data_IF_700371603166
#
_entry.id   IF_700371603166
#
_cell.length_a   1.000
_cell.length_b   1.000
_cell.length_c   1.000
_cell.angle_alpha   90.00
_cell.angle_beta   90.00
_cell.angle_gamma   90.00
#
_symmetry.space_group_name_H-M   'P 1'
#
loop_
_entity.id
_entity.type
_entity.pdbx_description
1 polymer ?
#
# COMPACT_ATOMS: atom_id res chain seq x y z
N UNK A 1 -6.20 -21.43 -1.50
CA UNK A 1 -5.39 -20.47 -0.93
C UNK A 1 -3.89 -20.13 -1.46
N UNK A 2 -3.74 -19.07 -2.71
CA UNK A 2 -2.45 -18.60 -2.75
C UNK A 2 -1.87 -18.40 -2.27
N UNK A 3 -0.04 -18.84 -3.01
CA UNK A 3 1.32 -18.58 -2.12
C UNK A 3 1.10 -16.83 -2.08
N UNK A 4 1.56 -16.50 -1.16
CA UNK A 4 1.93 -15.24 -0.80
C UNK A 4 4.05 -15.00 0.00
N UNK A 5 4.48 -14.63 -1.02
CA UNK A 5 6.04 -14.69 -0.62
C UNK A 5 6.50 -12.42 -1.23
N UNK A 6 5.93 -12.06 -1.15
CA UNK A 6 5.82 -10.25 -1.04
C UNK A 6 4.57 -9.72 -0.27
N UNK A 7 4.79 -8.68 0.43
CA UNK A 7 4.42 -7.74 1.29
C UNK A 7 5.37 -6.69 0.10
N UNK A 8 4.13 -6.03 -0.82
CA UNK A 8 4.51 -4.56 -1.31
C UNK A 8 3.53 -3.68 -0.88
N UNK A 9 4.39 -2.45 -0.04
CA UNK A 9 3.87 -1.12 0.05
C UNK A 9 3.76 -0.07 -0.77
N UNK A 10 2.39 0.52 -0.79
CA UNK A 10 2.26 1.54 -1.93
C UNK A 10 1.77 3.34 -1.18
N UNK A 11 1.49 3.96 -2.05
CA UNK A 11 1.13 5.60 -1.72
C UNK A 11 -0.07 5.22 -2.63
N UNK A 12 -0.98 6.60 -2.07
CA UNK A 12 -2.49 6.85 -3.02
C UNK A 12 -1.91 7.58 -3.80
N UNK A 13 -0.72 8.30 -3.94
CA UNK A 13 0.30 9.34 -4.77
C UNK A 13 -0.66 10.78 -5.13
N UNK A 14 -1.25 11.07 -3.49
CA UNK A 14 -2.04 12.02 -3.69
C UNK A 14 -1.18 13.04 -2.69
N UNK A 15 -2.12 14.59 -2.48
CA UNK A 15 -1.07 15.38 -1.66
C UNK A 15 -1.19 15.25 -0.25
N UNK A 16 -0.31 15.56 0.30
CA UNK A 16 -0.27 15.38 1.63
C UNK A 16 -1.73 16.44 2.44
N UNK A 17 -2.35 15.41 3.27
CA UNK A 17 -3.41 16.22 3.99
C UNK A 17 -4.97 15.66 3.28
N UNK A 18 -4.88 15.43 2.08
CA UNK A 18 -6.27 15.27 1.78
C UNK A 18 -6.78 13.47 1.67
N UNK A 19 -7.69 13.33 2.41
CA UNK A 19 -8.02 12.20 2.78
C UNK A 19 -8.46 11.18 1.54
N UNK A 20 -8.07 10.32 1.61
CA UNK A 20 -8.90 9.47 -0.03
C UNK A 20 -9.26 8.05 0.59
N UNK A 21 -10.73 7.82 0.62
CA UNK A 21 -11.05 6.63 1.21
C UNK A 21 -11.65 5.35 0.56
N UNK A 22 -11.78 4.30 1.48
CA UNK A 22 -11.99 2.54 0.34
C UNK A 22 -13.22 2.96 -1.19
N UNK A 23 -13.69 3.84 -0.88
CA UNK A 23 -15.24 4.37 -1.96
C UNK A 23 -14.59 4.72 -2.84
N UNK A 24 -13.35 6.29 -2.39
CA UNK A 24 -12.87 7.04 -3.24
C UNK A 24 -11.48 5.82 -4.32
N UNK A 25 -11.22 4.65 -3.72
CA UNK A 25 -10.16 4.45 -4.57
C UNK A 25 -10.68 3.73 -5.21
N UNK A 26 -11.48 2.64 -4.50
CA UNK A 26 -12.40 1.57 -5.40
C UNK A 26 -13.20 2.36 -6.24
N UNK A 27 -13.80 3.69 -6.66
CA UNK A 27 -13.87 4.39 -7.75
C UNK A 27 -13.06 4.71 -8.54
N UNK A 28 -11.93 4.64 -8.48
CA UNK A 28 -10.70 5.16 -9.22
C UNK A 28 -10.43 3.84 -9.97
N UNK A 29 -10.12 2.49 -9.43
CA UNK A 29 -9.93 1.70 -10.07
C UNK A 29 -10.76 1.33 -11.20
N UNK A 30 -12.13 1.15 -10.36
CA UNK A 30 -13.32 0.04 -10.86
C UNK A 30 -14.46 0.74 -11.79
N UNK A 31 -14.39 2.27 -11.71
CA UNK A 31 -14.89 2.63 -12.98
C UNK A 31 -13.57 3.78 -13.51
N UNK A 32 -13.36 4.23 -12.86
CA UNK A 32 -12.11 5.35 -14.63
C UNK A 32 -11.29 4.13 -14.55
N UNK A 33 -10.40 3.29 -13.92
CA UNK A 33 -9.67 2.59 -14.42
C UNK A 33 -10.18 0.57 -15.43
N UNK A 34 -11.82 1.08 -15.02
CA UNK A 34 -12.41 -0.14 -15.43
C UNK A 34 -12.02 -1.82 -15.21
N UNK A 35 -11.24 -1.27 -13.80
CA UNK A 35 -10.70 -2.56 -13.32
C UNK A 35 -11.49 -3.68 -12.31
N UNK A 36 -11.70 -5.32 -12.43
CA UNK A 36 -12.63 -5.72 -11.93
C UNK A 36 -13.17 -5.60 -10.84
N UNK A 37 -11.75 -5.13 -9.77
CA UNK A 37 -11.72 -5.06 -8.46
C UNK A 37 -10.91 -3.98 -7.97
N UNK A 38 -11.17 -3.48 -6.69
CA UNK A 38 -9.81 -2.72 -6.28
C UNK A 38 -8.85 -3.42 -5.81
N UNK A 39 -7.29 -2.52 -6.55
CA UNK A 39 -6.33 -3.06 -6.62
C UNK A 39 -5.21 -3.23 -5.35
N UNK A 40 -5.57 -2.48 -4.29
CA UNK A 40 -5.23 -3.14 -3.02
C UNK A 40 -5.84 -3.84 -1.90
N UNK A 41 -4.98 -4.17 -1.14
CA UNK A 41 -5.90 -5.31 0.01
C UNK A 41 -6.10 -4.59 1.22
N UNK A 42 -5.06 -3.47 1.93
CA UNK A 42 -5.30 -2.82 2.95
C UNK A 42 -4.91 -1.35 2.17
N UNK A 43 -5.76 -0.70 3.31
CA UNK A 43 -5.76 0.73 3.08
C UNK A 43 -5.48 1.46 4.07
N UNK A 44 -4.08 2.45 4.16
CA UNK A 44 -4.18 2.64 5.81
C UNK A 44 -4.63 4.58 5.52
N UNK A 45 -5.72 5.17 6.16
CA UNK A 45 -5.94 6.42 6.57
C UNK A 45 -5.34 7.24 6.93
N UNK A 46 -5.45 8.73 6.76
CA UNK A 46 -4.77 9.76 7.43
C UNK A 46 -4.17 9.59 9.30
N UNK A 47 -5.90 9.10 10.00
CA UNK A 47 -6.13 8.75 11.44
C UNK A 47 -4.90 7.39 11.66
N UNK A 48 -4.51 6.85 10.48
CA UNK A 48 -4.04 5.67 10.93
C UNK A 48 -4.79 4.16 11.22
N UNK A 49 -6.05 4.74 10.60
CA UNK A 49 -7.51 3.25 10.87
C UNK A 49 -6.66 2.49 9.43
N UNK A 50 -6.71 1.24 9.98
CA UNK A 50 -6.64 0.22 8.93
C UNK A 50 -7.83 -0.21 8.15
N UNK A 51 -8.33 -0.15 6.87
CA UNK A 51 -8.90 -0.84 6.34
C UNK A 51 -8.91 -2.09 5.33
N UNK A 52 -9.42 -2.88 5.40
CA UNK A 52 -9.20 -4.40 4.51
C UNK A 52 -10.31 -4.03 3.33
N UNK A 53 -9.79 -3.66 2.30
CA UNK A 53 -10.64 -3.37 1.07
C UNK A 53 -10.49 -4.50 0.28
N UNK A 54 -9.80 -5.59 -0.18
CA UNK A 54 -10.04 -6.70 -0.48
C UNK A 54 -9.19 -8.07 0.48
N UNK A 55 -10.07 -9.05 0.06
CA UNK A 55 -9.95 -10.29 0.20
C UNK A 55 -8.19 -10.86 0.23
N UNK A 56 -7.66 -11.10 0.87
CA UNK A 56 -6.09 -11.83 0.88
C UNK A 56 -6.07 -12.88 -0.05
N UNK A 57 -7.15 -13.90 -0.55
CA UNK A 57 -7.15 -14.87 -1.01
C UNK A 57 -7.10 -14.31 -2.51
N UNK A 58 -7.54 -13.02 -2.79
CA UNK A 58 -7.56 -12.44 -4.64
C UNK A 58 -6.19 -11.46 -4.87
N UNK A 59 -5.94 -12.04 -5.96
CA UNK A 59 -4.49 -11.18 -6.02
C UNK A 59 -5.25 -9.86 -6.53
N UNK A 60 -4.63 -8.72 -6.02
CA UNK A 60 -4.57 -7.46 -6.16
C UNK A 60 -3.95 -7.09 -7.66
N UNK A 61 -4.14 -5.66 -8.14
CA UNK A 61 -4.11 -4.94 -9.07
C UNK A 61 -3.50 -3.54 -9.19
N UNK A 62 -2.06 -4.29 -8.54
CA UNK A 62 -1.23 -2.83 -7.70
C UNK A 62 0.49 -3.24 -8.45
N UNK A 63 1.09 -4.21 -8.89
CA UNK A 63 2.34 -4.27 -9.21
C UNK A 63 2.31 -4.96 -10.49
N UNK A 64 2.23 -4.77 -11.54
CA UNK A 64 2.36 -5.81 -12.53
C UNK A 64 3.48 -6.71 -12.53
N UNK A 65 3.34 -7.80 -12.80
CA UNK A 65 4.02 -9.42 -12.87
C UNK A 65 3.97 -9.63 -11.41
N UNK A 66 3.92 -9.15 -10.41
CA UNK A 66 4.12 -9.34 -8.94
C UNK A 66 2.21 -9.83 -8.18
N UNK A 67 1.46 -9.74 -9.08
CA UNK A 67 0.11 -9.57 -8.30
C UNK A 67 -0.32 -10.85 -7.51
N UNK A 68 0.48 -11.62 -7.98
CA UNK A 68 -0.41 -13.33 -7.81
C UNK A 68 -0.02 -13.74 -6.46
N UNK A 69 1.40 -13.30 -6.42
CA UNK A 69 1.53 -13.65 -5.18
C UNK A 69 2.42 -12.78 -3.67
N UNK A 70 1.56 -11.40 -4.18
CA UNK A 70 1.96 -10.70 -3.01
C UNK A 70 0.13 -9.93 -2.05
N UNK A 71 0.52 -9.33 -1.50
CA UNK A 71 -0.24 -8.56 -0.54
C UNK A 71 0.43 -6.67 -0.59
N UNK A 72 -1.00 -6.36 -0.88
CA UNK A 72 -0.70 -5.10 -1.60
C UNK A 72 -0.80 -4.10 -0.11
N UNK A 73 -0.11 -3.35 0.46
CA UNK A 73 -0.66 -2.27 1.22
C UNK A 73 -0.27 -1.02 0.94
N UNK A 74 -1.44 0.20 1.05
CA UNK A 74 -1.23 0.79 0.80
C UNK A 74 -1.86 2.24 2.14
N UNK A 75 -0.91 3.53 1.70
CA UNK A 75 -1.25 4.40 2.36
C UNK A 75 -1.41 5.99 2.02
N UNK A 76 -2.71 6.55 2.62
CA UNK A 76 -3.33 7.64 2.06
C UNK A 76 -1.89 9.20 2.04
N UNK A 77 -1.95 9.16 1.13
CA UNK A 77 -0.46 10.18 0.21
C UNK A 77 0.16 9.98 -0.50
N UNK A 78 1.52 10.25 -0.51
CA UNK A 78 2.66 10.52 -1.05
C UNK A 78 3.30 11.75 -1.66
N UNK A 79 2.63 12.29 -1.65
CA UNK A 79 3.28 14.01 -2.46
C UNK A 79 2.54 14.87 -1.93
N UNK A 80 3.88 15.92 -2.15
CA UNK A 80 3.64 17.31 -1.60
C UNK A 80 2.74 17.92 -1.85
N UNK A 81 1.78 18.92 -1.23
CA UNK A 81 0.74 19.87 -1.54
C UNK A 81 1.28 20.59 -2.47
N UNK A 82 1.66 20.83 -3.45
CA UNK A 82 2.16 21.69 -4.13
C UNK A 82 1.76 21.96 -5.93
N UNK A 83 0.70 20.92 -5.78
CA UNK A 83 -0.06 21.18 -7.46
C UNK A 83 0.82 20.27 -8.13
N UNK A 84 1.54 19.34 -7.89
CA UNK A 84 2.60 19.10 -9.06
C UNK A 84 2.75 17.46 -8.83
N UNK A 85 2.61 16.92 -7.71
CA UNK A 85 2.62 15.57 -7.36
C UNK A 85 3.89 15.21 -6.82
N UNK A 86 4.70 15.77 -6.12
CA UNK A 86 6.15 15.77 -6.23
C UNK A 86 5.92 14.99 -4.76
N UNK A 87 6.94 13.56 -5.66
CA UNK A 87 7.10 12.59 -4.21
C UNK A 87 7.03 13.28 -3.04
N UNK A 88 6.76 12.90 -2.26
CA UNK A 88 7.47 13.04 -0.65
C UNK A 88 6.69 11.88 0.65
N UNK A 89 7.54 11.48 2.07
CA UNK A 89 7.16 10.67 2.80
C UNK A 89 6.11 11.79 3.68
N UNK A 90 4.71 11.86 3.49
CA UNK A 90 3.96 12.37 3.94
C UNK A 90 3.06 11.42 4.98
N UNK A 91 3.46 10.36 5.48
CA UNK A 91 3.03 9.39 6.35
C UNK A 91 2.97 10.48 7.74
N UNK A 92 1.92 10.47 8.17
CA UNK A 92 1.09 10.75 9.59
C UNK A 92 1.86 9.76 11.14
N UNK A 93 2.46 10.26 12.23
CA UNK A 93 2.39 9.50 13.27
C UNK A 93 1.74 8.23 13.34
N UNK A 94 0.39 8.25 13.16
CA UNK A 94 -0.44 7.40 13.21
C UNK A 94 -0.50 6.50 12.15
N UNK A 95 -0.24 7.09 11.00
CA UNK A 95 0.34 5.67 9.36
C UNK A 95 1.21 5.17 10.06
N UNK A 96 2.70 5.72 10.26
CA UNK A 96 3.64 5.06 10.83
C UNK A 96 3.24 3.92 11.64
N UNK A 97 2.46 4.28 13.33
CA UNK A 97 2.37 3.18 13.41
C UNK A 97 1.31 2.05 12.68
N UNK A 98 0.44 2.57 12.31
CA UNK A 98 -0.24 1.61 11.41
C UNK A 98 0.18 0.27 10.33
N UNK A 99 1.53 0.95 10.06
CA UNK A 99 2.75 0.28 9.32
C UNK A 99 3.36 -0.96 10.24
N UNK A 100 3.69 -0.45 11.23
CA UNK A 100 4.37 -1.69 12.47
C UNK A 100 3.26 -2.34 12.51
N UNK A 101 2.18 -1.88 12.74
CA UNK A 101 1.06 -2.82 13.72
C UNK A 101 0.24 -4.05 12.38
N UNK A 102 0.10 -3.39 11.22
CA UNK A 102 -0.18 -4.22 10.19
C UNK A 102 0.96 -5.20 9.23
N UNK A 103 2.04 -4.85 9.21
CA UNK A 103 3.39 -5.63 8.81
C UNK A 103 3.36 -6.21 9.87
N UNK A 104 3.84 -6.20 11.27
CA UNK A 104 4.12 -7.35 12.09
C UNK A 104 3.15 -8.21 11.67
N UNK A 105 1.86 -8.47 12.11
CA UNK A 105 0.61 -9.05 11.65
C UNK A 105 0.63 -9.99 10.42
N UNK A 106 1.14 -9.14 9.09
CA UNK A 106 1.34 -10.10 7.69
C UNK A 106 2.28 -10.81 7.80
N UNK A 107 3.89 -10.65 8.59
CA UNK A 107 5.17 -11.27 9.25
C UNK A 107 4.29 -12.73 9.57
N UNK A 108 3.70 -11.84 10.90
CA UNK A 108 3.23 -13.13 11.53
C UNK A 108 2.39 -14.43 10.48
N UNK A 109 1.62 -14.04 9.75
CA UNK A 109 0.82 -14.60 9.27
C UNK A 109 1.63 -15.37 7.64
N UNK A 110 2.46 -15.21 7.17
CA UNK A 110 3.40 -15.08 5.93
C UNK A 110 4.80 -14.73 5.87
N UNK A 111 5.14 -16.13 7.34
CA UNK A 111 7.13 -15.63 7.84
C UNK A 111 7.65 -15.81 6.19
N UNK A 112 7.67 -16.18 5.18
CA UNK A 112 8.33 -16.58 4.39
C UNK A 112 8.38 -15.48 2.98
N UNK A 113 7.23 -14.42 3.56
CA UNK A 113 7.12 -13.35 2.62
C UNK A 113 8.19 -11.99 2.86
N UNK A 114 8.81 -11.39 1.97
CA UNK A 114 9.70 -10.69 1.50
C UNK A 114 9.02 -8.91 1.89
N UNK A 115 9.83 -8.22 2.33
CA UNK A 115 9.22 -7.20 1.99
C UNK A 115 9.57 -6.19 1.12
N UNK A 116 8.32 -4.74 0.54
CA UNK A 116 8.96 -4.33 -0.88
C UNK A 116 8.00 -2.61 -0.62
N UNK A 117 8.82 -1.90 -1.43
CA UNK A 117 8.09 -1.38 -1.81
C UNK A 117 7.95 -1.12 -3.18
N UNK A 118 6.98 -0.32 -4.41
CA UNK A 118 6.59 -0.78 -5.16
C UNK A 118 7.55 -0.02 -6.20
N UNK A 119 8.29 0.59 -5.64
CA UNK A 119 9.47 1.70 -6.27
C UNK A 119 10.57 0.33 -7.04
N UNK A 120 10.91 -0.72 -6.13
CA UNK A 120 11.84 -1.49 -6.45
C UNK A 120 11.14 -2.69 -7.76
N UNK A 121 9.88 -2.39 -7.90
CA UNK A 121 9.32 -3.04 -9.47
C UNK A 121 9.09 -2.23 -10.15
N UNK A 122 8.65 -0.92 -10.15
CA UNK A 122 8.72 -0.05 -11.76
C UNK A 122 9.04 1.15 -11.33
N UNK A 123 9.37 2.27 -12.51
CA UNK A 123 9.94 3.30 -12.49
C UNK A 123 9.16 4.21 -11.68
N UNK A 124 8.76 4.14 -10.58
CA UNK A 124 7.94 5.12 -9.56
C UNK A 124 8.42 5.36 -8.30
N UNK A 125 8.23 6.39 -7.77
CA UNK A 125 8.69 7.05 -6.30
C UNK A 125 8.00 6.25 -5.13
N UNK A 126 6.71 5.40 -5.97
CA UNK A 126 5.96 4.89 -4.65
C UNK A 126 6.48 3.82 -3.48
N UNK A 127 6.89 4.03 -2.70
CA UNK A 127 5.92 4.38 -1.71
C UNK A 127 6.23 5.83 -1.25
N UNK A 128 7.09 6.55 -1.70
CA UNK A 128 7.55 7.78 -1.46
C UNK A 128 8.38 8.45 -0.03
N UNK A 129 8.99 6.74 0.72
CA UNK A 129 9.46 6.74 1.61
C UNK A 129 10.26 4.95 1.45
N UNK A 130 11.37 5.10 2.38
CA UNK A 130 12.58 4.09 2.05
C UNK A 130 11.70 2.68 3.52
N UNK A 131 10.80 2.15 2.63
CA UNK A 131 10.02 0.55 3.52
C UNK A 131 10.87 -0.24 4.33
N UNK A 132 12.71 -0.19 3.80
CA UNK A 132 13.26 -1.07 4.69
C UNK A 132 13.75 -0.37 5.90
N UNK A 133 13.23 0.69 6.40
CA UNK A 133 13.05 0.94 7.72
C UNK A 133 12.57 0.37 8.64
N UNK A 134 11.53 -0.36 7.94
CA UNK A 134 10.81 -1.47 8.41
C UNK A 134 10.98 -3.18 8.92
N UNK A 135 12.31 -2.82 7.91
CA UNK A 135 13.05 -4.40 7.77
C UNK A 135 13.20 -5.39 9.30
N UNK A 136 13.43 -4.47 10.26
CA UNK A 136 13.22 -4.98 12.00
C UNK A 136 12.04 -5.75 12.05
N UNK A 137 11.22 -5.52 11.56
CA UNK A 137 9.81 -6.25 11.89
C UNK A 137 9.65 -7.55 10.99
N UNK A 138 10.56 -7.74 9.94
CA UNK A 138 10.81 -9.12 9.41
C UNK A 138 11.85 -10.10 9.84
N UNK A 139 12.36 -9.68 10.95
CA UNK A 139 13.00 -10.80 11.45
C UNK A 139 12.89 -12.43 12.04
#
# INVERSE_FOLDING_TARGET
MREINRIICHCTATPEGRQQTVADIKRMHVVDNHWSHIGYHYLIYLDGSIHNCLDESIPGIHCSGYNKHSIAVCYVGGCAADGKLTAKDTRTPEQKAAFVKILTQLHKRYPAATLHGHREFAAKDCPSFDIHEYDYLFK
#
